data_IF_361509026914
#
_entry.id   IF_361509026914
#
_cell.length_a   1.000
_cell.length_b   1.000
_cell.length_c   1.000
_cell.angle_alpha   90.00
_cell.angle_beta   90.00
_cell.angle_gamma   90.00
#
_symmetry.space_group_name_H-M   'P 1'
#
loop_
_entity.id
_entity.type
_entity.pdbx_description
1 polymer ?
#
# COMPACT_ATOMS: atom_id res chain seq x y z
N UNK A 1 3.16 12.11 -3.81
CA UNK A 1 3.76 11.23 -5.36
C UNK A 1 3.18 12.57 -6.17
N UNK A 2 3.76 13.20 -6.72
CA UNK A 2 3.31 14.56 -7.82
C UNK A 2 3.44 13.88 -9.11
N UNK A 3 1.75 14.49 -10.24
CA UNK A 3 1.80 14.36 -11.63
C UNK A 3 2.07 15.86 -11.76
N UNK A 4 3.41 16.26 -12.66
CA UNK A 4 3.26 17.25 -13.61
C UNK A 4 2.43 16.89 -14.62
N UNK A 5 1.76 16.19 -15.24
CA UNK A 5 0.71 16.09 -16.02
C UNK A 5 -0.76 16.28 -15.69
N UNK A 6 -1.53 16.83 -16.09
CA UNK A 6 -3.05 16.80 -15.56
C UNK A 6 -3.51 15.43 -15.63
N UNK A 7 -3.91 14.87 -14.48
CA UNK A 7 -4.56 13.47 -13.97
C UNK A 7 -6.02 13.63 -13.94
N UNK A 8 -6.59 13.28 -15.13
CA UNK A 8 -8.04 13.14 -15.12
C UNK A 8 -9.16 12.76 -13.66
N UNK A 9 -9.55 13.40 -12.83
CA UNK A 9 -9.82 12.83 -11.71
C UNK A 9 -11.13 12.00 -11.82
N UNK A 10 -10.64 10.24 -10.98
CA UNK A 10 -11.53 9.03 -11.60
C UNK A 10 -10.36 8.49 -11.90
N UNK A 11 -9.54 8.69 -13.10
CA UNK A 11 -8.65 7.80 -13.07
C UNK A 11 -7.76 7.29 -12.66
N UNK A 12 -7.49 5.74 -11.95
CA UNK A 12 -6.72 5.28 -11.23
C UNK A 12 -5.46 5.46 -11.82
N UNK A 13 -4.35 5.75 -10.94
CA UNK A 13 -3.37 6.02 -11.00
C UNK A 13 -2.59 4.25 -11.07
N UNK A 14 -1.95 3.71 -11.97
CA UNK A 14 -1.36 2.44 -11.79
C UNK A 14 0.12 2.49 -11.46
N UNK A 15 0.35 3.59 -12.02
CA UNK A 15 1.67 4.09 -11.51
C UNK A 15 2.68 5.42 -11.20
N UNK A 16 3.70 4.81 -10.42
CA UNK A 16 4.25 6.32 -9.45
C UNK A 16 4.62 7.34 -10.59
N UNK A 17 4.22 9.02 -10.27
CA UNK A 17 4.58 9.53 -10.80
C UNK A 17 6.45 10.35 -10.83
N UNK A 18 6.54 10.29 -9.23
CA UNK A 18 7.39 10.65 -9.15
C UNK A 18 8.04 9.84 -7.33
N UNK A 19 9.12 9.65 -6.95
CA UNK A 19 9.20 8.87 -6.01
C UNK A 19 8.77 8.80 -4.72
N UNK A 20 8.29 8.35 -3.91
CA UNK A 20 7.08 8.17 -2.66
C UNK A 20 7.20 7.02 -1.67
N UNK A 21 6.63 7.15 -0.35
CA UNK A 21 6.85 6.01 0.38
C UNK A 21 5.42 5.30 0.89
N UNK A 22 4.79 4.62 0.88
CA UNK A 22 3.59 4.29 1.35
C UNK A 22 3.42 4.20 2.57
N UNK A 23 2.59 4.49 3.85
CA UNK A 23 3.17 3.95 4.96
C UNK A 23 1.68 3.61 5.78
N UNK A 24 1.85 2.46 6.31
CA UNK A 24 0.69 1.35 7.14
C UNK A 24 0.35 1.93 8.62
N UNK A 25 -0.62 2.59 8.59
CA UNK A 25 -1.47 2.83 10.11
C UNK A 25 -2.07 1.67 11.01
N UNK A 26 -2.45 0.38 10.20
CA UNK A 26 -2.49 -0.41 11.13
C UNK A 26 -2.44 -0.68 12.49
N UNK A 27 -3.17 -0.16 12.84
CA UNK A 27 -3.23 -0.30 14.43
C UNK A 27 -2.62 0.79 15.44
N UNK A 28 -2.63 1.88 14.57
CA UNK A 28 -1.27 2.86 15.27
C UNK A 28 -1.99 4.31 14.46
N UNK A 29 -1.89 5.55 15.41
CA UNK A 29 -2.43 6.73 14.63
C UNK A 29 -1.53 7.68 14.39
N UNK A 30 -0.17 7.33 14.57
CA UNK A 30 0.77 8.38 13.81
C UNK A 30 2.01 7.27 13.84
N UNK A 31 2.70 8.06 12.36
CA UNK A 31 4.07 7.07 12.02
C UNK A 31 4.85 8.77 12.35
N UNK A 32 6.11 8.58 12.82
CA UNK A 32 6.92 8.78 12.11
C UNK A 32 7.95 9.04 10.92
N UNK A 33 8.15 10.08 9.72
CA UNK A 33 8.84 10.13 9.40
C UNK A 33 9.74 11.04 8.89
N UNK A 34 10.61 11.13 7.56
CA UNK A 34 11.55 12.44 7.21
C UNK A 34 11.05 12.30 6.03
N UNK A 35 11.56 13.54 5.72
CA UNK A 35 11.48 14.03 3.82
C UNK A 35 13.40 14.64 4.10
N UNK A 36 14.13 13.85 2.72
CA UNK A 36 14.72 14.84 2.56
C UNK A 36 14.65 15.25 0.92
N UNK A 37 15.04 16.02 0.53
CA UNK A 37 14.67 16.72 -0.94
C UNK A 37 15.64 16.14 -2.09
N UNK A 38 16.70 15.64 -1.20
CA UNK A 38 17.97 14.87 -1.94
C UNK A 38 18.00 13.14 -2.14
N UNK A 39 17.54 12.62 -0.66
CA UNK A 39 17.25 11.12 -0.25
C UNK A 39 16.02 10.50 -0.46
N UNK A 40 14.87 11.30 -0.28
CA UNK A 40 13.57 10.97 -0.70
C UNK A 40 13.26 11.28 0.69
N UNK A 41 11.53 10.21 1.23
CA UNK A 41 11.35 9.62 2.45
C UNK A 41 12.28 8.68 3.15
N UNK A 42 12.12 9.01 4.62
CA UNK A 42 13.15 7.91 4.99
C UNK A 42 12.05 7.48 6.59
N UNK A 43 12.11 6.27 7.06
CA UNK A 43 11.56 6.25 8.17
C UNK A 43 12.43 4.80 8.97
N UNK A 44 13.46 5.01 8.39
CA UNK A 44 14.82 3.76 9.34
C UNK A 44 14.07 2.14 8.82
N UNK A 45 14.86 1.58 9.12
CA UNK A 45 14.57 0.45 8.50
C UNK A 45 13.27 -0.29 9.51
N UNK A 46 11.60 0.64 9.24
CA UNK A 46 10.65 -0.18 9.49
C UNK A 46 10.12 -0.69 8.73
N UNK A 47 9.26 -1.93 9.10
CA UNK A 47 8.73 -2.41 7.85
C UNK A 47 7.31 -1.84 7.35
N UNK A 48 6.74 -1.31 8.22
CA UNK A 48 5.59 -0.77 7.77
C UNK A 48 5.54 0.63 7.00
N UNK A 49 6.50 1.01 6.50
CA UNK A 49 6.92 1.82 5.09
C UNK A 49 7.53 0.83 3.97
N UNK A 50 6.99 1.21 2.92
CA UNK A 50 7.57 0.86 1.56
C UNK A 50 7.95 1.79 0.63
N UNK A 51 9.15 1.55 0.10
CA UNK A 51 9.89 2.92 -0.60
C UNK A 51 9.65 2.25 -2.23
N UNK A 52 8.84 3.70 -2.79
CA UNK A 52 8.22 3.42 -4.16
C UNK A 52 8.82 4.17 -5.01
N UNK A 53 9.58 3.70 -6.17
CA UNK A 53 10.12 4.40 -7.27
C UNK A 53 9.56 5.15 -7.77
N UNK A 54 10.00 6.30 -8.84
CA UNK A 54 9.31 6.82 -9.97
C UNK A 54 9.03 5.49 -11.27
N UNK A 55 8.25 5.73 -11.62
CA UNK A 55 7.59 4.53 -12.50
C UNK A 55 7.45 3.31 -12.01
N UNK A 56 7.04 2.75 -10.77
CA UNK A 56 7.35 1.86 -10.03
C UNK A 56 5.82 1.36 -10.01
N UNK A 57 5.13 0.09 -10.22
CA UNK A 57 3.87 -0.18 -10.28
C UNK A 57 3.48 -0.35 -9.15
N UNK A 58 2.15 0.55 -9.00
CA UNK A 58 1.50 0.42 -7.83
C UNK A 58 0.21 -0.52 -7.48
N UNK A 59 -0.25 -0.74 -8.36
CA UNK A 59 -1.35 -2.03 -8.84
C UNK A 59 -0.78 -3.35 -7.30
N UNK A 60 0.10 -3.99 -7.17
CA UNK A 60 0.19 -4.94 -6.09
C UNK A 60 0.10 -3.95 -4.79
N UNK A 61 0.16 -2.50 -4.87
CA UNK A 61 -0.20 -2.16 -3.30
C UNK A 61 -0.97 -1.39 -3.08
N UNK A 62 -2.57 -1.43 -4.21
CA UNK A 62 -3.73 -0.38 -4.25
C UNK A 62 -4.52 -1.90 -3.93
N UNK A 63 -4.32 -2.89 -4.38
CA UNK A 63 -5.00 -4.12 -4.18
C UNK A 63 -5.03 -5.15 -2.87
N UNK A 64 -5.76 -5.00 -1.93
CA UNK A 64 -6.08 -5.36 -1.09
C UNK A 64 -6.19 -6.98 -1.20
N UNK A 65 -5.53 -8.05 -1.77
CA UNK A 65 -6.16 -9.42 -1.77
C UNK A 65 -6.99 -9.36 -0.16
N UNK A 66 -8.36 -9.99 -0.58
CA UNK A 66 -9.48 -10.28 0.53
C UNK A 66 -8.64 -11.18 1.31
N UNK A 67 -8.42 -11.21 2.25
CA UNK A 67 -7.90 -12.22 2.96
C UNK A 67 -8.75 -13.37 3.39
N UNK A 68 -9.49 -14.29 2.39
CA UNK A 68 -10.30 -15.29 2.65
C UNK A 68 -10.21 -15.89 3.84
N UNK A 69 -10.29 -15.56 5.04
CA UNK A 69 -11.06 -16.47 5.80
C UNK A 69 -11.44 -17.58 6.01
N UNK A 70 -11.35 -18.85 5.11
CA UNK A 70 -12.50 -19.65 5.51
C UNK A 70 -11.94 -20.12 6.70
N UNK A 71 -12.99 -19.99 7.97
CA UNK A 71 -13.43 -20.47 9.08
C UNK A 71 -13.46 -22.12 8.77
N UNK A 72 -12.87 -22.76 9.23
CA UNK A 72 -12.74 -24.34 9.32
C UNK A 72 -14.24 -24.36 10.10
N UNK A 73 -14.68 -23.95 10.41
CA UNK A 73 -15.95 -24.34 11.04
C UNK A 73 -16.81 -24.11 10.24
N UNK A 74 -16.94 -23.53 8.82
CA UNK A 74 -17.98 -23.51 7.94
C UNK A 74 -17.71 -24.97 7.04
N UNK A 75 -16.93 -25.69 7.19
CA UNK A 75 -16.72 -27.44 6.61
C UNK A 75 -17.36 -27.99 7.46
N UNK A 76 -17.74 -28.00 8.81
CA UNK A 76 -18.42 -28.64 9.41
C UNK A 76 -19.88 -28.85 9.70
N UNK A 77 -20.47 -27.76 8.67
CA UNK A 77 -21.81 -28.22 8.39
C UNK A 77 -22.14 -28.61 7.22
N UNK A 78 -21.34 -29.54 6.27
CA UNK A 78 -21.43 -30.12 5.10
C UNK A 78 -20.94 -31.97 5.87
N UNK A 79 -20.52 -31.80 6.62
CA UNK A 79 -20.28 -33.24 7.17
C UNK A 79 -20.73 -33.78 8.62
N UNK A 80 -22.05 -34.47 8.87
CA UNK A 80 -22.83 -35.31 9.20
C UNK A 80 -22.89 -35.93 8.23
N UNK A 81 -23.51 -37.35 8.40
CA UNK A 81 -23.01 -38.54 7.90
C UNK A 81 -23.94 -38.59 6.59
#
# INVERSE_FOLDING_TARGET
MFATNNVMTGTVVYKSYSPGGLIDFTGVNKRSVSFDANKGWNWGDAIWGTQVKANDDLLPFLIESPSVIFDDHFLAAFSTP
#
